data_IF_958562038253
#
_entry.id   IF_958562038253
#
_cell.length_a   1.000
_cell.length_b   1.000
_cell.length_c   1.000
_cell.angle_alpha   90.00
_cell.angle_beta   90.00
_cell.angle_gamma   90.00
#
_symmetry.space_group_name_H-M   'P 1'
#
loop_
_entity.id
_entity.type
_entity.pdbx_description
1 polymer ?
#
# COMPACT_ATOMS: atom_id res chain seq x y z
N UNK A 1 19.55 17.99 66.07
CA UNK A 1 20.02 17.01 64.87
C UNK A 1 19.14 16.20 64.24
N UNK A 2 18.66 16.62 63.42
CA UNK A 2 18.07 15.65 62.37
C UNK A 2 18.18 15.74 60.82
N UNK A 3 18.79 14.80 60.45
CA UNK A 3 18.85 14.60 58.93
C UNK A 3 17.99 14.75 58.51
N UNK A 4 17.42 15.32 57.58
CA UNK A 4 16.47 15.42 56.35
C UNK A 4 16.80 14.71 55.20
N UNK A 5 16.26 13.21 55.01
CA UNK A 5 16.88 12.48 53.86
C UNK A 5 16.04 12.89 52.67
N UNK A 6 16.83 13.93 51.84
CA UNK A 6 16.09 14.46 50.55
C UNK A 6 15.40 12.89 49.43
N UNK A 7 14.39 12.68 49.69
CA UNK A 7 14.01 11.71 48.14
C UNK A 7 14.08 12.82 47.02
N UNK A 8 15.10 11.58 45.92
CA UNK A 8 15.17 12.04 44.82
C UNK A 8 13.98 11.73 44.11
N UNK A 9 13.20 13.05 43.37
CA UNK A 9 12.44 12.75 42.45
C UNK A 9 12.21 11.93 41.11
N UNK A 10 11.57 11.63 40.88
CA UNK A 10 11.32 10.66 39.78
C UNK A 10 11.49 11.25 38.32
N UNK A 11 12.80 10.79 37.59
CA UNK A 11 12.62 11.48 36.63
C UNK A 11 12.09 10.95 35.49
N UNK A 12 10.85 11.82 35.26
CA UNK A 12 9.94 12.20 34.21
C UNK A 12 10.77 11.36 33.39
N UNK A 13 10.19 10.65 32.31
CA UNK A 13 11.11 9.68 31.26
C UNK A 13 10.60 10.77 29.83
N UNK A 14 11.77 10.78 29.40
CA UNK A 14 11.73 11.58 27.86
C UNK A 14 10.68 11.42 27.02
N UNK A 15 9.27 11.29 27.29
CA UNK A 15 8.46 10.57 26.42
C UNK A 15 7.94 11.48 25.20
N UNK A 16 8.27 12.82 25.35
CA UNK A 16 8.08 14.04 24.24
C UNK A 16 8.98 13.70 23.63
N UNK A 17 10.77 13.08 22.99
CA UNK A 17 10.99 12.82 22.18
C UNK A 17 11.17 11.27 21.25
N UNK A 18 10.26 10.43 21.75
CA UNK A 18 9.53 9.28 21.33
C UNK A 18 7.88 9.20 20.82
N UNK A 19 6.93 10.30 20.99
CA UNK A 19 6.02 10.69 20.96
C UNK A 19 5.92 10.64 19.04
N UNK A 20 6.83 11.26 18.14
CA UNK A 20 6.56 11.56 17.03
C UNK A 20 7.31 10.21 16.21
N UNK A 21 8.09 9.22 16.75
CA UNK A 21 8.49 8.30 16.22
C UNK A 21 7.35 7.35 16.48
N UNK A 22 6.70 7.08 17.61
CA UNK A 22 5.46 6.57 18.05
C UNK A 22 4.34 6.71 16.45
N UNK A 23 4.06 7.91 16.61
CA UNK A 23 2.90 8.56 15.57
C UNK A 23 3.50 7.98 14.03
N UNK A 24 5.01 8.02 14.34
CA UNK A 24 4.97 7.24 12.35
C UNK A 24 4.93 6.26 12.40
N UNK A 25 5.03 5.74 13.20
CA UNK A 25 5.31 3.91 12.98
C UNK A 25 3.66 3.66 13.03
N UNK A 26 2.78 4.73 14.25
CA UNK A 26 1.40 4.11 13.47
C UNK A 26 0.78 4.39 12.49
N UNK A 27 1.77 5.19 11.65
CA UNK A 27 1.19 5.83 10.29
C UNK A 27 1.54 4.87 9.48
N UNK A 28 2.56 4.16 9.53
CA UNK A 28 3.10 3.57 8.78
C UNK A 28 2.43 1.99 8.80
N UNK A 29 1.62 1.72 10.19
CA UNK A 29 0.94 0.44 10.51
C UNK A 29 -0.40 0.50 9.46
N UNK A 30 -0.70 1.58 9.69
CA UNK A 30 -2.17 2.13 8.55
C UNK A 30 -2.03 1.50 6.94
N UNK A 31 -0.28 2.35 7.02
CA UNK A 31 -0.68 1.95 5.27
C UNK A 31 -0.10 0.39 4.93
N UNK A 32 0.28 -0.58 5.99
CA UNK A 32 0.44 -1.86 5.69
C UNK A 32 -0.66 -2.50 5.47
N UNK A 33 -2.21 -1.66 5.26
CA UNK A 33 -3.49 -2.25 4.90
C UNK A 33 -3.61 -2.55 3.26
N UNK A 34 -3.58 -3.88 2.48
CA UNK A 34 -3.68 -4.11 1.24
C UNK A 34 -4.12 -3.21 0.02
N UNK A 35 -4.84 -2.76 0.60
CA UNK A 35 -5.66 -1.32 -0.33
C UNK A 35 -5.50 -0.16 0.34
N UNK A 36 -4.40 0.31 0.93
CA UNK A 36 -4.29 1.15 1.63
C UNK A 36 -2.74 2.27 0.92
N UNK A 37 -2.56 1.42 -0.03
CA UNK A 37 -1.10 2.15 -1.15
C UNK A 37 -1.07 3.54 -0.88
N UNK A 38 -2.31 4.13 -1.68
CA UNK A 38 -2.50 6.24 -1.46
C UNK A 38 -1.92 6.63 -0.24
N UNK A 39 -2.28 6.45 1.20
CA UNK A 39 -1.89 6.40 2.28
C UNK A 39 -0.25 6.71 2.43
N UNK A 40 0.63 5.87 1.57
CA UNK A 40 1.63 6.54 1.40
C UNK A 40 1.70 7.54 0.89
N UNK A 41 1.57 7.82 0.03
CA UNK A 41 1.74 8.73 -0.93
C UNK A 41 1.69 10.21 0.35
N UNK A 42 0.86 10.20 0.96
CA UNK A 42 0.70 11.30 2.09
C UNK A 42 1.53 11.00 3.29
N UNK A 43 2.13 9.82 3.33
CA UNK A 43 2.47 9.71 4.39
C UNK A 43 4.26 9.62 4.07
N UNK A 44 4.44 9.85 2.92
CA UNK A 44 6.22 9.90 1.96
C UNK A 44 6.85 11.67 2.40
N UNK A 45 5.85 12.50 1.82
CA UNK A 45 6.18 13.47 2.43
C UNK A 45 6.21 13.97 3.89
N UNK A 46 5.34 14.10 4.60
CA UNK A 46 5.66 14.03 6.46
C UNK A 46 6.76 13.42 6.78
N UNK A 47 7.02 11.64 6.48
CA UNK A 47 7.96 11.40 6.88
C UNK A 47 9.50 11.83 6.08
N UNK A 48 9.57 12.47 4.78
CA UNK A 48 10.63 12.82 4.41
C UNK A 48 11.11 14.44 5.23
N UNK A 49 10.04 15.51 4.99
CA UNK A 49 10.15 16.67 6.13
C UNK A 49 10.89 16.39 7.21
N UNK A 50 10.12 15.54 8.25
CA UNK A 50 10.70 14.97 9.20
C UNK A 50 12.62 13.85 9.23
N UNK A 51 12.67 13.56 8.34
CA UNK A 51 14.15 12.95 8.13
C UNK A 51 15.24 14.33 7.55
N UNK A 52 14.48 15.01 6.45
CA UNK A 52 15.25 16.25 6.06
C UNK A 52 16.19 17.49 7.78
N UNK A 53 14.55 17.21 8.19
CA UNK A 53 14.87 18.33 10.01
C UNK A 53 16.02 17.75 10.76
N UNK A 54 15.77 16.10 11.15
CA UNK A 54 16.45 15.33 11.80
C UNK A 54 17.90 15.41 11.37
N UNK A 55 18.05 15.24 10.06
CA UNK A 55 19.52 15.37 9.53
C UNK A 55 20.13 16.85 9.55
N UNK A 56 19.38 18.09 8.99
CA UNK A 56 19.85 19.47 9.55
C UNK A 56 20.21 19.46 11.03
N UNK A 57 19.53 18.81 11.71
CA UNK A 57 19.57 19.11 13.33
C UNK A 57 20.58 18.12 14.16
N UNK A 58 20.79 16.99 13.14
CA UNK A 58 21.84 16.17 13.67
C UNK A 58 23.20 16.80 13.15
N UNK A 59 23.61 17.41 11.96
CA UNK A 59 24.61 18.32 11.59
C UNK A 59 24.97 19.36 12.55
N UNK A 60 23.76 20.40 12.75
CA UNK A 60 23.88 21.37 13.91
C UNK A 60 24.04 21.16 15.41
N UNK A 61 23.82 19.47 15.87
CA UNK A 61 23.78 19.72 17.16
C UNK A 61 24.42 17.59 17.19
N UNK A 62 25.52 17.64 17.25
CA UNK A 62 26.58 16.45 17.05
C UNK A 62 25.94 15.06 18.48
N UNK A 63 25.05 15.81 19.92
CA UNK A 63 25.29 14.90 20.66
C UNK A 63 23.82 14.44 20.14
N UNK A 64 23.81 13.05 20.09
CA UNK A 64 22.86 12.19 19.75
C UNK A 64 22.38 11.96 18.49
N UNK A 65 23.36 12.14 17.34
CA UNK A 65 23.46 11.65 15.99
C UNK A 65 23.08 10.49 15.70
N UNK A 66 24.08 9.69 16.24
CA UNK A 66 23.63 8.13 16.25
C UNK A 66 22.43 7.59 16.33
N UNK A 67 21.33 8.04 17.29
CA UNK A 67 20.05 7.64 17.66
C UNK A 67 19.59 8.22 16.95
N UNK A 68 19.38 9.41 16.37
CA UNK A 68 18.92 10.11 15.40
C UNK A 68 18.88 9.39 14.20
N UNK A 69 19.85 8.79 13.37
CA UNK A 69 20.08 8.62 12.22
C UNK A 69 19.78 6.87 12.73
N UNK A 70 20.07 5.99 13.12
CA UNK A 70 18.95 5.01 13.90
C UNK A 70 17.79 5.08 13.29
N UNK A 71 16.79 5.61 14.21
CA UNK A 71 15.26 6.25 13.67
C UNK A 71 15.14 6.80 12.41
N UNK A 72 16.01 7.49 11.72
CA UNK A 72 15.70 8.00 10.44
C UNK A 72 16.07 6.55 9.58
N UNK A 73 17.20 5.84 9.75
CA UNK A 73 17.12 4.70 8.73
C UNK A 73 16.01 3.37 9.32
N UNK A 74 15.65 3.50 10.62
CA UNK A 74 14.59 1.89 10.56
C UNK A 74 13.21 3.01 9.93
N UNK A 75 13.00 4.16 10.06
CA UNK A 75 11.91 4.22 8.95
C UNK A 75 12.03 4.67 7.29
N UNK A 76 12.87 5.06 6.91
CA UNK A 76 13.52 4.56 5.59
C UNK A 76 13.42 3.21 5.17
N UNK A 77 14.02 2.26 5.98
CA UNK A 77 13.78 0.92 5.83
C UNK A 77 12.16 0.23 5.64
N UNK A 78 11.45 1.23 6.39
CA UNK A 78 9.95 0.47 6.63
C UNK A 78 9.01 1.24 5.42
N UNK A 79 9.45 2.47 5.39
CA UNK A 79 8.71 2.96 4.24
C UNK A 79 9.08 2.47 2.89
N UNK A 80 10.85 1.90 2.73
CA UNK A 80 10.75 1.41 1.21
C UNK A 80 10.26 0.01 1.24
N UNK A 81 10.19 -0.51 2.32
CA UNK A 81 9.56 -1.98 2.54
C UNK A 81 7.71 -1.83 1.61
N UNK A 82 7.38 -1.15 2.91
CA UNK A 82 5.64 -0.84 2.57
C UNK A 82 5.56 -0.64 1.18
N UNK A 83 6.47 0.65 0.28
CA UNK A 83 6.84 0.58 -1.01
C UNK A 83 6.78 0.01 -1.69
N UNK A 84 7.76 -1.38 -1.48
CA UNK A 84 7.80 -2.57 -2.50
C UNK A 84 6.54 -3.59 -2.21
N UNK A 85 6.38 -3.88 -1.02
CA UNK A 85 4.78 -4.74 -1.29
C UNK A 85 3.97 -4.21 -1.77
N UNK A 86 3.81 -2.34 -1.75
CA UNK A 86 2.74 -2.21 -2.71
C UNK A 86 3.03 -1.72 -4.27
N UNK A 87 3.85 -2.32 -4.51
CA UNK A 87 4.53 -2.46 -6.22
C UNK A 87 4.42 -3.55 -6.41
N UNK A 88 4.81 -4.62 -5.70
CA UNK A 88 4.68 -5.81 -5.80
C UNK A 88 3.29 -6.20 -5.97
N UNK A 89 1.98 -5.65 -5.48
CA UNK A 89 0.73 -5.86 -5.43
C UNK A 89 0.22 -5.46 -6.46
N UNK A 90 0.68 -4.29 -7.50
CA UNK A 90 0.18 -3.41 -8.16
C UNK A 90 0.68 -4.39 -9.62
N UNK A 91 1.89 -5.11 -9.61
CA UNK A 91 2.26 -5.74 -10.55
C UNK A 91 1.57 -6.95 -10.74
N UNK A 92 1.81 -7.78 -9.28
CA UNK A 92 0.57 -8.66 -9.31
C UNK A 92 -0.34 -9.19 -9.80
N UNK A 93 -1.40 -7.81 -9.62
CA UNK A 93 -2.70 -7.31 -9.58
C UNK A 93 -2.96 -7.35 -11.57
N UNK A 94 -1.94 -7.13 -12.09
CA UNK A 94 -2.28 -7.03 -13.33
C UNK A 94 -1.82 -8.24 -14.08
N UNK A 95 -0.96 -9.01 -13.60
CA UNK A 95 -0.77 -10.11 -13.93
C UNK A 95 -1.22 -11.29 -13.80
N UNK A 96 -2.10 -11.56 -12.89
CA UNK A 96 -3.64 -12.08 -12.35
C UNK A 96 -4.64 -11.54 -13.25
N UNK A 97 -5.41 -9.96 -13.13
CA UNK A 97 -5.94 -9.40 -14.37
C UNK A 97 -5.75 -10.07 -15.98
N UNK A 98 -4.36 -9.99 -16.64
CA UNK A 98 -4.42 -11.23 -17.77
C UNK A 98 -4.93 -12.40 -17.76
N UNK A 99 -4.08 -13.18 -16.64
CA UNK A 99 -4.46 -14.26 -16.85
C UNK A 99 -6.21 -14.45 -16.74
N UNK A 100 -7.18 -13.80 -16.01
CA UNK A 100 -8.60 -14.10 -16.43
C UNK A 100 -8.87 -13.21 -17.53
N UNK A 101 -8.47 -12.74 -17.98
CA UNK A 101 -8.74 -11.85 -19.51
C UNK A 101 -8.65 -13.23 -20.90
N UNK A 102 -7.30 -13.44 -20.73
CA UNK A 102 -6.81 -14.63 -21.85
C UNK A 102 -7.77 -16.12 -21.01
N UNK A 103 -8.31 -16.56 -20.12
CA UNK A 103 -9.28 -17.28 -19.94
C UNK A 103 -10.94 -17.06 -20.58
N UNK A 104 -11.28 -15.74 -20.37
CA UNK A 104 -12.68 -15.42 -21.29
C UNK A 104 -12.11 -15.72 -21.99
N UNK A 105 -11.09 -14.99 -23.08
CA UNK A 105 -10.93 -15.03 -24.70
C UNK A 105 -11.01 -16.50 -25.40
N UNK A 106 -10.11 -16.94 -24.07
CA UNK A 106 -10.08 -18.77 -24.75
C UNK A 106 -11.35 -19.21 -24.48
N UNK A 107 -12.15 -18.92 -23.92
CA UNK A 107 -14.03 -19.41 -23.71
C UNK A 107 -14.80 -19.15 -24.81
N UNK A 108 -14.46 -17.55 -25.02
CA UNK A 108 -14.77 -17.08 -26.41
C UNK A 108 -14.25 -18.02 -27.64
N UNK A 109 -13.64 -18.15 -27.97
CA UNK A 109 -12.85 -18.33 -28.90
C UNK A 109 -13.38 -20.50 -29.02
N UNK A 110 -13.78 -20.82 -28.08
CA UNK A 110 -14.07 -22.45 -27.96
C UNK A 110 -15.65 -22.36 -27.90
N UNK A 111 -16.21 -21.49 -27.31
CA UNK A 111 -17.83 -21.66 -27.12
C UNK A 111 -18.42 -20.82 -28.26
N UNK A 112 -17.98 -19.56 -28.48
CA UNK A 112 -18.51 -18.54 -29.48
C UNK A 112 -19.26 -17.37 -28.59
N UNK A 113 -19.32 -17.49 -27.26
CA UNK A 113 -19.72 -16.66 -26.57
C UNK A 113 -18.99 -16.18 -25.63
N UNK A 114 -19.27 -15.06 -24.44
CA UNK A 114 -18.67 -14.90 -23.16
C UNK A 114 -18.94 -15.87 -21.97
N UNK A 115 -18.55 -16.42 -21.26
CA UNK A 115 -18.61 -16.84 -19.69
C UNK A 115 -19.84 -16.11 -19.04
N UNK A 116 -20.64 -16.58 -18.62
CA UNK A 116 -21.49 -15.56 -17.79
C UNK A 116 -20.90 -15.46 -16.08
N UNK A 117 -19.81 -16.20 -15.97
CA UNK A 117 -18.78 -15.67 -14.44
C UNK A 117 -17.69 -16.49 -14.78
N UNK A 118 -16.54 -16.25 -14.34
CA UNK A 118 -15.27 -16.62 -14.51
C UNK A 118 -15.18 -18.08 -14.33
N UNK A 119 -15.91 -18.53 -13.09
CA UNK A 119 -15.77 -20.12 -12.93
C UNK A 119 -16.41 -20.83 -14.05
N UNK A 120 -16.88 -20.50 -15.16
CA UNK A 120 -17.03 -20.97 -16.43
C UNK A 120 -15.72 -21.42 -16.96
N UNK A 121 -15.12 -20.03 -17.14
CA UNK A 121 -13.39 -19.83 -17.66
C UNK A 121 -12.56 -20.97 -17.04
N UNK A 122 -13.08 -21.49 -15.82
CA UNK A 122 -12.07 -22.43 -15.16
C UNK A 122 -11.16 -20.96 -14.07
N UNK A 123 -11.84 -20.00 -13.75
CA UNK A 123 -10.89 -19.24 -12.88
C UNK A 123 -11.68 -19.14 -11.98
N UNK A 124 -11.39 -19.09 -10.55
CA UNK A 124 -11.98 -19.01 -9.08
C UNK A 124 -12.36 -17.09 -9.06
N UNK A 125 -13.04 -16.98 -9.19
CA UNK A 125 -13.80 -15.47 -9.01
C UNK A 125 -13.76 -15.21 -7.48
N UNK A 126 -13.59 -15.96 -6.62
CA UNK A 126 -13.75 -15.05 -4.98
C UNK A 126 -12.37 -15.37 -4.45
N UNK A 127 -11.25 -16.31 -5.33
CA UNK A 127 -9.62 -16.04 -4.84
C UNK A 127 -9.67 -14.27 -5.56
N UNK A 128 -9.51 -14.10 -7.16
CA UNK A 128 -9.53 -13.04 -7.87
C UNK A 128 -9.97 -11.89 -6.73
N UNK A 129 -10.97 -11.43 -6.54
CA UNK A 129 -11.77 -10.65 -6.11
C UNK A 129 -11.35 -10.01 -4.60
N UNK A 130 -11.11 -11.84 -3.88
CA UNK A 130 -10.40 -11.22 -2.28
C UNK A 130 -8.98 -10.51 -2.11
N UNK A 131 -7.82 -11.27 -3.17
CA UNK A 131 -6.81 -10.68 -3.39
C UNK A 131 -6.03 -9.72 -4.13
N UNK A 132 -7.04 -9.40 -5.33
CA UNK A 132 -6.27 -8.51 -6.35
C UNK A 132 -8.05 -7.34 -6.29
N UNK A 133 -9.15 -7.69 -6.11
CA UNK A 133 -10.13 -6.72 -6.25
C UNK A 133 -10.56 -6.67 -7.78
N UNK A 134 -10.60 -7.86 -8.15
CA UNK A 134 -10.80 -7.87 -9.32
C UNK A 134 -11.94 -8.27 -9.45
N UNK A 135 -13.09 -7.94 -10.60
CA UNK A 135 -14.14 -8.06 -10.89
C UNK A 135 -14.81 -8.26 -12.08
N UNK A 136 -15.59 -9.48 -12.46
CA UNK A 136 -16.12 -9.39 -14.22
C UNK A 136 -17.07 -10.15 -13.65
N UNK A 137 -18.02 -8.82 -14.72
CA UNK A 137 -19.57 -9.47 -15.81
C UNK A 137 -19.72 -9.87 -16.54
N UNK A 138 -21.14 -9.75 -16.98
CA UNK A 138 -21.48 -9.92 -18.44
C UNK A 138 -22.59 -9.37 -18.43
N UNK A 139 -22.62 -8.25 -18.39
CA UNK A 139 -23.54 -6.85 -19.23
C UNK A 139 -24.60 -6.89 -20.27
N UNK A 140 -25.36 -6.33 -20.51
CA UNK A 140 -26.16 -6.34 -22.06
C UNK A 140 -25.38 -5.86 -22.93
N UNK A 141 -24.56 -5.20 -22.38
CA UNK A 141 -23.47 -4.04 -23.44
C UNK A 141 -22.12 -4.62 -23.82
N UNK A 142 -21.95 -6.06 -22.98
CA UNK A 142 -20.76 -6.86 -22.86
C UNK A 142 -20.17 -7.17 -22.00
N UNK A 143 -19.03 -8.18 -21.58
CA UNK A 143 -17.86 -8.28 -20.68
C UNK A 143 -17.36 -7.30 -20.57
N UNK A 144 -17.08 -7.34 -18.83
CA UNK A 144 -16.70 -5.92 -18.46
C UNK A 144 -15.32 -6.61 -17.27
N UNK A 145 -14.44 -6.57 -17.34
CA UNK A 145 -13.27 -6.84 -16.68
C UNK A 145 -12.60 -5.67 -15.96
N UNK A 146 -12.15 -5.55 -14.44
CA UNK A 146 -11.53 -4.72 -14.01
C UNK A 146 -11.05 -5.27 -13.06
N UNK A 147 -9.52 -4.62 -12.71
CA UNK A 147 -9.02 -4.60 -11.29
C UNK A 147 -8.78 -3.32 -10.60
N UNK A 148 -9.02 -2.90 -9.25
CA UNK A 148 -8.45 -1.70 -8.77
C UNK A 148 -7.05 -1.60 -8.67
N UNK A 149 -6.93 -0.59 -8.98
CA UNK A 149 -5.03 0.06 -8.17
C UNK A 149 -5.08 -0.10 -6.83
N UNK A 150 -3.66 -0.07 -6.66
CA UNK A 150 -3.08 -0.09 -4.97
C UNK A 150 -2.65 1.55 -4.65
N UNK A 151 -2.57 2.17 -5.66
CA UNK A 151 -1.75 3.72 -5.28
C UNK A 151 -2.66 4.62 -5.42
N UNK A 152 -3.78 4.74 -6.05
CA UNK A 152 -5.00 5.87 -6.47
C UNK A 152 -6.44 4.82 -6.33
N UNK A 153 -6.51 5.78 -4.73
CA UNK A 153 -8.65 5.83 -4.54
C UNK A 153 -9.25 5.56 -5.98
N UNK A 154 -10.53 4.83 -6.09
CA UNK A 154 -11.19 5.02 -6.89
C UNK A 154 -10.92 4.94 -8.28
N UNK A 155 -9.46 4.65 -8.60
CA UNK A 155 -9.00 4.13 -9.93
C UNK A 155 -9.16 2.37 -10.13
N UNK A 156 -9.96 2.35 -11.85
CA UNK A 156 -9.55 0.81 -12.18
C UNK A 156 -9.28 0.77 -13.33
N UNK A 157 -8.99 -0.23 -14.02
CA UNK A 157 -8.62 -0.78 -15.05
C UNK A 157 -9.24 -1.81 -15.76
N UNK A 158 -9.97 -1.10 -17.13
CA UNK A 158 -10.79 -1.98 -17.29
C UNK A 158 -10.03 -3.01 -18.67
N UNK A 159 -10.53 -3.58 -19.08
CA UNK A 159 -10.37 -4.24 -19.94
C UNK A 159 -11.13 -4.36 -20.96
N UNK A 160 -10.76 -3.51 -22.43
CA UNK A 160 -11.42 -3.39 -23.85
C UNK A 160 -11.27 -4.96 -24.42
N UNK A 161 -12.30 -6.07 -24.34
CA UNK A 161 -12.40 -6.50 -25.67
C UNK A 161 -12.11 -6.75 -26.88
N UNK A 162 -12.89 -5.76 -27.43
CA UNK A 162 -12.57 -5.37 -28.84
C UNK A 162 -11.20 -5.05 -28.99
N UNK A 163 -10.63 -4.04 -28.26
CA UNK A 163 -8.94 -3.46 -28.59
C UNK A 163 -8.07 -4.88 -28.28
N UNK A 164 -8.66 -5.96 -27.07
CA UNK A 164 -7.81 -6.59 -26.38
C UNK A 164 -6.59 -6.03 -25.33
N UNK A 165 -7.14 -4.83 -25.25
CA UNK A 165 -6.01 -3.74 -24.08
C UNK A 165 -6.63 -3.41 -22.64
N UNK A 166 -5.59 -2.68 -22.14
CA UNK A 166 -6.19 -2.39 -21.03
C UNK A 166 -6.54 -1.02 -21.12
N UNK A 167 -7.69 -0.03 -20.36
CA UNK A 167 -7.62 1.25 -20.37
C UNK A 167 -8.18 1.37 -19.29
N UNK A 168 -7.60 2.81 -19.07
CA UNK A 168 -7.42 3.61 -17.65
C UNK A 168 -8.54 3.95 -17.47
N UNK A 169 -9.36 3.82 -16.33
CA UNK A 169 -10.59 5.12 -16.31
C UNK A 169 -10.52 5.48 -15.51
N UNK A 170 -10.32 6.95 -14.43
CA UNK A 170 -10.87 6.84 -13.04
C UNK A 170 -12.66 7.28 -13.31
N UNK A 171 -12.58 6.42 -11.87
CA UNK A 171 -14.17 6.57 -11.89
C UNK A 171 -14.61 7.96 -11.19
#
# INVERSE_FOLDING_TARGET
>A
MTCATAAAAPTRPTLRHHLPFAAAIGLLLLCLQRHAGFMVLFAVPFIAIWLVYNTVAALRRPAGRRVRAYKGAILALVLAAITAVHWWYAHDARAHAQVAADAVLAFQAREGRFPAELADAGVDPAQLRRQWRLHYQLDGDGPVLFYGTTFTPFETHDFDFGTRGWVYRPD
#
